data_IF_846329713938
#
_entry.id   IF_846329713938
#
_cell.length_a   1.000
_cell.length_b   1.000
_cell.length_c   1.000
_cell.angle_alpha   90.00
_cell.angle_beta   90.00
_cell.angle_gamma   90.00
#
_symmetry.space_group_name_H-M   'P 1'
#
loop_
_entity.id
_entity.type
_entity.pdbx_description
1 polymer ?
#
# COMPACT_ATOMS: atom_id res chain seq x y z
N UNK A 1 17.34 -23.96 -9.81
CA UNK A 1 15.71 -24.09 -9.84
C UNK A 1 15.10 -22.76 -10.93
N UNK A 2 14.34 -23.55 -11.50
CA UNK A 2 13.83 -22.51 -12.69
C UNK A 2 12.62 -21.94 -11.95
N UNK A 3 11.94 -20.31 -11.79
CA UNK A 3 11.24 -20.09 -11.19
C UNK A 3 9.70 -20.81 -12.14
N UNK A 4 9.75 -21.39 -13.19
CA UNK A 4 8.37 -21.90 -13.37
C UNK A 4 7.96 -23.30 -13.05
N UNK A 5 9.03 -23.62 -11.75
CA UNK A 5 8.73 -25.03 -11.35
C UNK A 5 8.04 -24.19 -10.15
N UNK A 6 8.00 -22.79 -9.26
CA UNK A 6 8.01 -22.59 -8.39
C UNK A 6 6.26 -21.69 -8.76
N UNK A 7 5.58 -22.31 -9.53
CA UNK A 7 4.38 -21.96 -10.03
C UNK A 7 3.13 -21.60 -8.91
N UNK A 8 3.27 -23.34 -8.13
CA UNK A 8 2.32 -23.66 -7.37
C UNK A 8 2.14 -22.53 -5.84
N UNK A 9 3.63 -22.39 -5.35
CA UNK A 9 3.88 -20.99 -4.20
C UNK A 9 3.37 -19.81 -4.91
N UNK A 10 3.86 -19.72 -5.81
CA UNK A 10 3.30 -18.10 -6.25
C UNK A 10 1.98 -17.83 -6.18
N UNK A 11 1.35 -19.26 -6.85
CA UNK A 11 0.07 -19.31 -6.63
C UNK A 11 -0.89 -19.06 -5.59
N UNK A 12 -0.63 -20.25 -4.60
CA UNK A 12 -1.11 -20.43 -3.69
C UNK A 12 -0.79 -19.28 -2.39
N UNK A 13 0.36 -18.90 -2.30
CA UNK A 13 0.53 -17.57 -1.44
C UNK A 13 -0.27 -16.21 -1.74
N UNK A 14 -0.28 -15.80 -3.32
CA UNK A 14 -1.31 -15.18 -3.53
C UNK A 14 -2.21 -14.55 -3.17
N UNK A 15 -3.31 -16.28 -3.56
CA UNK A 15 -4.81 -17.04 -2.97
C UNK A 15 -4.59 -16.48 -1.70
N UNK A 16 -3.41 -17.16 -0.46
CA UNK A 16 -3.64 -16.82 0.72
C UNK A 16 -4.10 -15.48 1.44
N UNK A 17 -2.92 -14.67 0.97
CA UNK A 17 -2.96 -13.11 0.97
C UNK A 17 -3.92 -12.40 0.25
N UNK A 18 -4.75 -12.90 -0.81
CA UNK A 18 -6.00 -12.28 -1.07
C UNK A 18 -7.06 -12.51 -0.53
N UNK A 19 -7.37 -13.83 0.35
CA UNK A 19 -8.53 -14.13 1.18
C UNK A 19 -8.17 -13.46 2.84
N UNK A 20 -7.20 -13.36 2.88
CA UNK A 20 -6.58 -12.41 4.67
C UNK A 20 -6.75 -11.52 4.18
N UNK A 21 -6.28 -10.74 3.08
CA UNK A 21 -6.30 -9.01 2.69
C UNK A 21 -7.90 -8.75 3.09
N UNK A 22 -8.85 -9.69 2.12
CA UNK A 22 -10.37 -9.66 2.37
C UNK A 22 -10.82 -9.72 3.42
N UNK A 23 -10.59 -10.44 4.63
CA UNK A 23 -10.66 -10.53 6.24
C UNK A 23 -10.69 -9.20 6.44
N UNK A 24 -9.05 -8.80 6.60
CA UNK A 24 -8.89 -7.32 6.98
C UNK A 24 -9.47 -6.57 6.75
N UNK A 25 -9.72 -6.53 5.68
CA UNK A 25 -10.87 -5.27 5.41
C UNK A 25 -12.25 -5.25 5.54
N UNK A 26 -13.01 -6.88 5.54
CA UNK A 26 -14.40 -6.97 5.61
C UNK A 26 -14.59 -7.44 7.25
N UNK A 27 -13.77 -8.11 7.87
CA UNK A 27 -13.98 -8.97 8.97
C UNK A 27 -13.60 -7.98 10.38
N UNK A 28 -11.61 -8.12 10.23
CA UNK A 28 -11.23 -6.90 10.94
C UNK A 28 -11.39 -5.74 11.65
N UNK A 29 -11.37 -4.87 10.22
CA UNK A 29 -12.03 -3.23 9.86
C UNK A 29 -11.34 -2.39 11.09
N UNK A 30 -9.71 -2.65 11.24
CA UNK A 30 -9.40 -1.89 11.91
C UNK A 30 -8.42 -1.18 11.19
N UNK A 31 -8.73 -1.14 9.66
CA UNK A 31 -8.64 0.18 8.83
C UNK A 31 -9.66 1.61 8.96
N UNK A 32 -10.54 1.20 9.05
CA UNK A 32 -11.90 1.79 9.20
C UNK A 32 -11.50 3.28 9.85
N UNK A 33 -10.67 3.43 11.11
CA UNK A 33 -10.49 4.20 11.96
C UNK A 33 -9.22 5.15 10.96
N UNK A 34 -8.70 4.81 10.32
CA UNK A 34 -7.90 5.37 9.59
C UNK A 34 -8.78 6.73 8.58
N UNK A 35 -9.68 6.47 8.27
CA UNK A 35 -10.99 7.50 8.24
C UNK A 35 -11.66 8.80 8.83
N UNK A 36 -11.68 10.17 8.90
CA UNK A 36 -12.11 10.60 9.37
C UNK A 36 -12.92 11.83 8.71
N UNK A 37 -14.21 11.73 8.65
CA UNK A 37 -15.33 12.79 8.02
C UNK A 37 -14.42 14.34 8.26
N UNK A 38 -14.51 14.98 7.12
CA UNK A 38 -14.61 16.48 7.31
C UNK A 38 -15.05 17.38 8.06
N UNK A 39 -15.27 18.35 8.57
CA UNK A 39 -16.34 19.44 9.28
C UNK A 39 -17.32 19.91 8.48
N UNK A 40 -17.04 19.96 6.99
CA UNK A 40 -18.06 20.34 5.73
C UNK A 40 -17.51 19.72 4.76
N UNK A 41 -18.34 18.50 4.48
CA UNK A 41 -18.35 17.91 3.69
C UNK A 41 -18.78 18.28 2.28
N UNK A 42 -19.90 19.36 2.53
CA UNK A 42 -20.13 19.67 1.25
C UNK A 42 -19.48 21.44 0.56
N UNK A 43 -18.95 22.12 1.56
CA UNK A 43 -17.98 23.03 1.17
C UNK A 43 -16.73 22.31 0.50
N UNK A 44 -15.69 21.42 1.00
CA UNK A 44 -14.76 20.23 0.27
C UNK A 44 -15.45 19.97 -1.15
N UNK A 45 -16.51 19.36 -1.08
CA UNK A 45 -16.83 18.60 -2.29
C UNK A 45 -17.61 20.09 -3.37
N UNK A 46 -18.18 21.12 -2.71
CA UNK A 46 -18.32 22.17 -3.73
C UNK A 46 -16.57 22.79 -4.09
N UNK A 47 -15.42 23.03 -3.55
CA UNK A 47 -14.44 23.70 -3.63
C UNK A 47 -13.54 22.43 -4.81
N UNK A 48 -13.96 21.13 -4.86
CA UNK A 48 -13.44 19.99 -5.89
C UNK A 48 -13.85 19.82 -6.90
N UNK A 49 -15.29 20.36 -7.09
CA UNK A 49 -16.72 20.20 -8.27
C UNK A 49 -15.93 20.89 -9.58
N UNK A 50 -15.83 19.67 -10.45
CA UNK A 50 -14.71 19.91 -12.15
C UNK A 50 -13.19 19.29 -12.44
N UNK A 51 -12.86 19.55 -10.56
CA UNK A 51 -11.66 19.30 -10.84
C UNK A 51 -11.36 17.68 -11.21
N UNK A 52 -9.94 17.49 -12.11
CA UNK A 52 -10.07 16.18 -12.96
C UNK A 52 -9.07 15.37 -11.79
N UNK A 53 -9.31 14.44 -12.47
CA UNK A 53 -8.54 13.04 -11.39
C UNK A 53 -7.42 13.81 -11.36
N UNK A 54 -6.51 13.40 -10.09
CA UNK A 54 -5.44 13.75 -10.08
C UNK A 54 -4.59 13.58 -8.08
N UNK A 55 -3.71 14.39 -8.03
CA UNK A 55 -2.78 14.56 -7.06
C UNK A 55 -2.90 16.13 -6.65
N UNK A 56 -3.70 16.53 -5.46
CA UNK A 56 -3.35 18.34 -5.24
C UNK A 56 -2.66 18.28 -4.31
N UNK A 57 -2.07 19.01 -3.78
CA UNK A 57 -1.61 19.56 -2.49
C UNK A 57 -2.37 21.58 -2.23
N UNK A 58 -2.52 21.43 -0.62
CA UNK A 58 -3.20 22.56 -0.78
C UNK A 58 -2.32 23.37 0.94
N UNK A 59 -1.51 24.10 0.94
CA UNK A 59 -1.32 25.57 -0.32
C UNK A 59 -0.61 24.94 -1.51
N UNK A 60 -0.86 25.17 -2.14
CA UNK A 60 -0.27 24.73 -3.70
C UNK A 60 1.69 26.09 -3.51
N UNK A 61 2.53 25.21 -3.96
CA UNK A 61 3.82 25.85 -3.69
C UNK A 61 4.79 24.55 -4.05
N UNK A 62 5.15 24.88 -5.57
CA UNK A 62 6.68 24.34 -6.07
C UNK A 62 7.67 24.75 -6.33
N UNK A 63 7.39 26.50 -6.27
CA UNK A 63 8.99 26.88 -6.62
C UNK A 63 9.20 27.11 -5.74
N UNK A 64 10.40 26.63 -4.58
CA UNK A 64 11.41 27.70 -3.70
C UNK A 64 11.76 28.88 -3.80
N UNK A 65 11.47 29.85 -4.54
CA UNK A 65 11.80 30.98 -4.63
C UNK A 65 10.11 31.84 -4.11
N UNK A 66 9.19 30.98 -4.78
CA UNK A 66 7.78 31.43 -4.06
C UNK A 66 7.63 30.76 -2.72
N UNK A 67 8.35 29.77 -1.96
CA UNK A 67 8.00 29.56 -0.74
C UNK A 67 8.94 30.72 0.39
N UNK A 68 9.78 31.91 -0.21
CA UNK A 68 10.11 32.90 0.48
C UNK A 68 9.13 33.88 0.66
N UNK A 69 8.14 34.55 -0.73
CA UNK A 69 7.39 35.05 -0.31
C UNK A 69 6.16 35.14 0.81
N UNK A 70 5.92 36.69 1.82
CA UNK A 70 5.63 36.23 3.14
C UNK A 70 3.92 35.94 2.81
N UNK A 71 3.17 36.20 1.75
CA UNK A 71 2.11 35.70 1.66
C UNK A 71 1.72 34.04 1.52
N UNK A 72 2.79 33.25 0.54
CA UNK A 72 3.11 32.10 0.82
C UNK A 72 3.49 31.75 1.84
N UNK A 73 4.61 32.09 2.90
CA UNK A 73 4.44 31.39 4.08
C UNK A 73 3.16 31.39 4.80
N UNK A 74 2.89 32.93 5.20
CA UNK A 74 1.29 32.94 5.76
C UNK A 74 0.41 31.62 5.76
N UNK A 75 -0.16 31.51 4.26
CA UNK A 75 -0.89 30.46 4.41
C UNK A 75 -0.70 29.21 4.32
N UNK A 76 0.74 28.35 4.53
CA UNK A 76 0.93 27.67 5.40
C UNK A 76 1.20 27.55 6.91
N UNK A 77 1.36 28.93 7.42
CA UNK A 77 1.46 29.00 8.80
C UNK A 77 -0.25 29.52 9.32
N UNK A 78 -1.08 29.40 8.28
CA UNK A 78 -2.45 29.43 8.53
C UNK A 78 -3.46 28.25 8.61
N UNK A 79 -2.66 27.29 7.33
CA UNK A 79 -2.75 26.09 7.50
C UNK A 79 -4.19 26.20 6.77
N UNK A 80 -5.25 24.72 6.52
CA UNK A 80 -5.12 23.69 6.27
C UNK A 80 -3.40 22.91 5.73
N UNK A 81 -2.77 22.29 5.58
CA UNK A 81 -2.11 21.79 4.76
C UNK A 81 -2.41 20.26 4.71
N UNK A 82 -2.81 20.00 3.47
CA UNK A 82 -3.78 18.59 2.79
C UNK A 82 -2.91 18.70 1.77
N UNK A 83 -3.27 17.29 1.16
CA UNK A 83 -2.93 16.25 0.23
C UNK A 83 -4.02 15.37 -0.31
N UNK A 84 -4.60 15.91 -1.47
CA UNK A 84 -5.74 15.33 -1.73
C UNK A 84 -5.39 14.90 -3.00
N UNK A 85 -6.15 13.35 -2.78
CA UNK A 85 -6.28 12.61 -4.09
C UNK A 85 -7.86 12.85 -4.73
N UNK A 86 -7.69 12.88 -5.77
CA UNK A 86 -9.25 13.56 -6.97
C UNK A 86 -9.15 12.11 -7.72
N UNK A 87 -10.53 11.26 -7.71
CA UNK A 87 -10.83 10.11 -8.26
C UNK A 87 -11.48 10.48 -9.60
N UNK A 88 -11.77 9.91 -10.13
CA UNK A 88 -12.95 9.85 -10.75
C UNK A 88 -14.33 9.51 -10.53
N UNK A 89 -15.28 10.08 -11.01
CA UNK A 89 -16.62 10.46 -10.52
C UNK A 89 -17.54 9.17 -10.34
N UNK A 90 -18.08 8.44 -9.61
CA UNK A 90 -19.04 7.85 -9.76
C UNK A 90 -18.68 6.43 -8.34
N UNK A 91 -19.69 5.66 -8.28
CA UNK A 91 -19.44 4.49 -7.21
C UNK A 91 -17.90 3.71 -7.80
N UNK A 92 -17.07 3.13 -6.81
CA UNK A 92 -16.39 2.63 -7.57
C UNK A 92 -16.21 1.01 -7.55
N UNK A 93 -16.10 1.15 -8.47
CA UNK A 93 -16.13 -0.48 -9.57
C UNK A 93 -14.80 -1.32 -8.48
N UNK A 94 -15.67 -2.26 -7.92
CA UNK A 94 -14.65 -3.44 -7.25
C UNK A 94 -13.81 -4.65 -7.89
N UNK A 95 -14.54 -5.01 -8.70
CA UNK A 95 -14.27 -5.56 -9.43
C UNK A 95 -12.72 -5.82 -10.07
N UNK A 96 -12.82 -4.67 -11.40
CA UNK A 96 -11.23 -4.29 -11.64
C UNK A 96 -10.25 -4.14 -10.25
N UNK A 97 -10.28 -3.68 -9.04
CA UNK A 97 -9.46 -2.89 -7.92
C UNK A 97 -9.34 -4.55 -7.80
N UNK A 98 -9.93 -5.28 -7.07
CA UNK A 98 -10.21 -6.74 -6.99
C UNK A 98 -8.77 -7.75 -7.32
N UNK A 99 -8.87 -7.93 -8.75
CA UNK A 99 -8.38 -7.99 -9.86
C UNK A 99 -6.96 -7.88 -10.02
N UNK A 100 -6.95 -6.13 -9.19
CA UNK A 100 -5.50 -6.00 -9.69
C UNK A 100 -4.68 -5.86 -8.49
N UNK A 101 -5.50 -6.28 -7.09
CA UNK A 101 -5.10 -6.66 -5.90
C UNK A 101 -4.48 -7.87 -6.17
N UNK A 102 -5.04 -8.89 -6.49
CA UNK A 102 -4.67 -10.22 -6.85
C UNK A 102 -3.80 -10.48 -7.74
N UNK A 103 -3.23 -10.02 -8.92
CA UNK A 103 -2.24 -9.76 -9.67
C UNK A 103 -0.84 -8.90 -8.40
N UNK A 104 -1.25 -7.80 -7.84
CA UNK A 104 -0.30 -7.75 -7.17
C UNK A 104 0.15 -8.26 -6.21
N UNK A 105 -0.31 -9.27 -5.91
CA UNK A 105 -0.01 -10.96 -4.54
C UNK A 105 0.81 -11.69 -5.69
N UNK A 106 0.26 -11.86 -6.67
CA UNK A 106 0.72 -12.73 -7.53
C UNK A 106 2.77 -12.61 -7.95
N UNK A 107 2.83 -10.78 -8.51
CA UNK A 107 3.90 -10.47 -8.83
C UNK A 107 4.89 -10.11 -7.03
N UNK A 108 4.23 -9.88 -6.07
CA UNK A 108 5.17 -10.32 -4.96
C UNK A 108 5.38 -12.20 -4.86
N UNK A 109 4.38 -12.73 -5.17
CA UNK A 109 4.79 -14.21 -5.52
C UNK A 109 6.04 -14.73 -6.18
N UNK A 110 5.79 -14.21 -7.92
CA UNK A 110 6.98 -14.06 -8.68
C UNK A 110 7.94 -13.03 -8.03
N UNK A 111 8.52 -12.18 -7.25
CA UNK A 111 9.67 -12.13 -7.34
C UNK A 111 10.06 -12.70 -5.52
N UNK A 112 9.22 -13.07 -4.92
CA UNK A 112 9.66 -14.05 -3.74
C UNK A 112 9.94 -15.27 -4.44
N UNK A 113 9.64 -15.82 -5.83
CA UNK A 113 9.88 -17.46 -6.30
C UNK A 113 11.32 -16.73 -6.94
N UNK A 114 11.68 -15.89 -7.59
CA UNK A 114 13.01 -15.30 -8.17
C UNK A 114 14.08 -15.38 -7.11
N UNK A 115 13.98 -14.86 -6.17
CA UNK A 115 14.92 -14.54 -4.62
C UNK A 115 15.26 -16.00 -4.30
N UNK A 116 14.31 -16.80 -4.33
CA UNK A 116 14.25 -18.25 -3.67
C UNK A 116 15.29 -19.07 -4.64
N UNK A 117 15.32 -18.87 -6.01
CA UNK A 117 16.10 -19.43 -7.14
C UNK A 117 17.57 -19.35 -7.06
N UNK A 118 18.07 -18.40 -5.96
CA UNK A 118 19.13 -17.80 -5.85
C UNK A 118 20.00 -18.33 -4.01
N UNK A 119 18.67 -19.14 -3.19
CA UNK A 119 19.13 -19.33 -2.08
C UNK A 119 20.09 -21.02 -2.38
N UNK A 120 21.20 -21.26 -1.31
CA UNK A 120 21.57 -22.38 -1.36
C UNK A 120 21.26 -23.33 -0.61
N UNK A 121 20.50 -22.43 0.51
CA UNK A 121 19.50 -23.79 1.38
C UNK A 121 18.43 -23.60 1.20
N UNK A 122 17.84 -25.27 0.88
CA UNK A 122 16.56 -25.57 -0.05
C UNK A 122 15.75 -26.15 1.09
N UNK A 123 16.00 -26.15 2.44
CA UNK A 123 15.24 -26.22 3.66
C UNK A 123 13.89 -25.33 3.87
N UNK A 124 13.09 -25.77 4.61
CA UNK A 124 11.71 -25.09 5.10
C UNK A 124 12.27 -23.54 5.64
N UNK A 125 13.14 -23.49 6.78
CA UNK A 125 13.35 -22.28 7.43
C UNK A 125 14.12 -21.29 6.33
N UNK A 126 14.89 -21.97 5.77
CA UNK A 126 15.96 -21.06 4.84
C UNK A 126 14.78 -20.68 3.39
N UNK A 127 13.77 -21.26 2.87
CA UNK A 127 13.00 -21.04 1.89
C UNK A 127 11.44 -19.92 2.58
N UNK A 128 11.71 -20.10 3.88
CA UNK A 128 10.49 -19.38 4.58
C UNK A 128 11.17 -17.98 4.65
N UNK A 129 12.51 -18.09 4.94
CA UNK A 129 13.09 -16.17 5.71
C UNK A 129 13.65 -15.97 4.59
N UNK A 130 13.96 -16.07 3.08
CA UNK A 130 13.92 -15.69 1.73
C UNK A 130 12.80 -14.99 1.49
N UNK A 131 11.67 -15.92 1.34
CA UNK A 131 10.32 -15.80 0.25
C UNK A 131 9.71 -14.43 1.63
N UNK A 132 9.42 -14.54 2.92
CA UNK A 132 8.93 -13.74 3.92
C UNK A 132 9.65 -12.29 4.01
N UNK A 133 10.80 -12.46 3.92
CA UNK A 133 11.99 -11.43 3.75
C UNK A 133 11.46 -10.50 2.45
N UNK A 134 11.53 -10.71 1.11
CA UNK A 134 10.98 -10.34 0.15
C UNK A 134 9.45 -10.06 -0.20
N UNK A 135 8.66 -10.89 1.03
CA UNK A 135 7.28 -10.43 0.88
C UNK A 135 7.27 -9.17 1.59
N UNK A 136 7.70 -9.66 3.19
CA UNK A 136 7.76 -8.18 3.93
C UNK A 136 8.22 -7.04 3.46
N UNK A 137 9.05 -6.85 2.55
CA UNK A 137 10.19 -5.18 1.96
C UNK A 137 9.04 -5.34 0.99
N UNK A 138 8.37 -5.70 -0.26
CA UNK A 138 7.67 -5.72 -0.99
C UNK A 138 6.17 -4.93 -0.41
N UNK A 139 5.40 -5.52 0.65
CA UNK A 139 4.40 -4.66 1.52
C UNK A 139 4.56 -3.64 2.40
N UNK A 140 5.74 -3.21 2.87
CA UNK A 140 6.06 -2.10 3.91
C UNK A 140 6.57 -1.01 3.37
N UNK A 141 7.93 -1.75 2.78
CA UNK A 141 9.20 -0.03 3.15
C UNK A 141 8.46 1.01 1.53
N UNK A 142 8.01 0.87 1.20
CA UNK A 142 6.75 2.12 -0.24
C UNK A 142 6.25 2.98 1.10
N UNK A 143 5.89 2.61 2.28
CA UNK A 143 4.82 3.05 3.15
C UNK A 143 5.31 4.18 3.77
N UNK A 144 6.39 4.13 4.44
CA UNK A 144 7.67 4.89 5.27
C UNK A 144 7.78 6.42 4.35
N UNK A 145 7.96 6.69 2.80
CA UNK A 145 8.24 7.66 2.43
C UNK A 145 6.75 8.32 2.35
N UNK A 146 5.86 7.87 2.26
CA UNK A 146 3.98 8.49 1.94
C UNK A 146 4.25 9.01 3.45
N UNK A 147 4.67 8.84 4.83
CA UNK A 147 4.35 9.70 5.83
C UNK A 147 5.48 10.56 6.29
N UNK A 148 6.41 10.23 5.51
CA UNK A 148 7.76 11.09 5.56
C UNK A 148 7.09 12.60 4.56
N UNK A 149 6.34 12.24 3.42
CA UNK A 149 6.88 13.48 2.83
C UNK A 149 5.29 14.00 1.93
N UNK A 150 4.30 13.20 2.44
CA UNK A 150 2.86 12.93 2.17
C UNK A 150 2.13 13.72 3.53
N UNK A 151 2.79 13.69 4.83
CA UNK A 151 1.93 13.51 6.21
C UNK A 151 1.09 12.51 6.41
N UNK A 152 1.06 11.38 5.91
CA UNK A 152 0.59 10.18 6.42
C UNK A 152 0.32 9.75 7.93
N UNK A 153 -0.27 9.96 8.54
CA UNK A 153 -0.33 9.44 9.96
C UNK A 153 0.35 8.42 10.06
N UNK A 154 1.22 8.37 10.79
CA UNK A 154 2.31 7.13 11.32
C UNK A 154 1.34 5.87 11.77
N UNK A 155 0.30 5.84 11.98
CA UNK A 155 -0.80 4.86 12.77
C UNK A 155 -1.20 4.35 11.42
N UNK A 156 -1.27 4.60 10.30
CA UNK A 156 -1.91 4.17 9.08
C UNK A 156 -0.81 3.10 8.70
N UNK A 157 0.95 4.10 8.76
CA UNK A 157 2.00 3.19 8.53
C UNK A 157 2.33 2.04 9.51
N UNK A 158 1.91 2.15 10.18
CA UNK A 158 2.02 1.02 11.54
C UNK A 158 0.98 -0.15 11.20
N UNK A 159 -0.27 0.31 10.79
CA UNK A 159 -1.40 -1.04 10.61
C UNK A 159 -0.78 -1.88 9.56
N UNK A 160 -0.26 -0.72 8.16
CA UNK A 160 -0.29 -1.48 7.23
C UNK A 160 1.08 -2.19 7.57
N UNK A 161 1.80 -2.26 8.07
CA UNK A 161 3.27 -2.89 8.61
C UNK A 161 2.32 -4.27 9.42
N UNK A 162 2.01 -4.10 10.55
CA UNK A 162 1.16 -5.18 10.68
C UNK A 162 0.70 -5.90 9.41
N UNK A 163 -0.01 -5.55 8.38
CA UNK A 163 -0.84 -6.61 7.41
C UNK A 163 0.33 -7.19 6.37
N UNK A 164 1.77 -6.01 6.60
CA UNK A 164 2.86 -6.76 5.86
C UNK A 164 3.60 -7.74 6.44
N UNK A 165 3.81 -7.78 7.59
CA UNK A 165 4.08 -9.11 8.38
C UNK A 165 2.84 -10.18 8.28
N UNK A 166 1.50 -10.12 8.85
CA UNK A 166 0.75 -11.43 8.12
C UNK A 166 0.92 -11.81 6.83
N UNK A 167 0.91 -10.76 5.90
CA UNK A 167 1.37 -11.56 4.06
C UNK A 167 2.46 -11.73 3.86
N UNK A 168 3.64 -11.62 4.76
CA UNK A 168 5.08 -12.39 4.41
C UNK A 168 4.91 -13.38 5.42
N UNK A 169 4.68 -13.42 6.79
CA UNK A 169 4.17 -14.86 7.47
C UNK A 169 3.80 -16.17 6.35
N UNK A 170 2.61 -15.53 5.74
CA UNK A 170 1.68 -16.37 4.66
C UNK A 170 2.91 -16.85 3.52
N UNK A 171 3.24 -15.68 3.16
CA UNK A 171 3.86 -16.35 1.98
C UNK A 171 5.04 -16.70 1.94
N UNK A 172 5.98 -16.40 3.54
CA UNK A 172 7.09 -17.28 3.59
C UNK A 172 6.61 -18.92 4.21
N UNK A 173 5.72 -19.00 4.58
CA UNK A 173 5.12 -20.67 4.79
C UNK A 173 4.45 -21.17 4.22
N UNK A 174 3.90 -20.82 2.93
CA UNK A 174 3.51 -21.22 1.71
C UNK A 174 4.93 -21.82 0.98
N UNK A 175 5.62 -20.94 0.55
CA UNK A 175 6.69 -21.21 -0.16
C UNK A 175 7.86 -22.04 0.73
N UNK A 176 8.13 -21.81 2.26
CA UNK A 176 8.87 -23.05 2.95
C UNK A 176 8.38 -24.32 2.46
N UNK A 177 6.55 -24.77 2.20
CA UNK A 177 6.03 -25.92 2.12
C UNK A 177 6.22 -26.53 0.94
N UNK A 178 6.32 -25.51 -0.09
CA UNK A 178 5.67 -26.22 -1.50
C UNK A 178 6.98 -25.68 -2.06
N UNK A 179 7.94 -25.33 -1.67
CA UNK A 179 9.00 -24.81 -3.08
C UNK A 179 10.20 -26.01 -3.08
#
# INVERSE_FOLDING_TARGET
MAIVALWLPIVVSAVVCFVMSALIWTLFKYHNSDYKKTADEEAVRASLKGSEPGFYVVPFCLDPAEAKDPEVKKKFAEGPLAYITVAKNGMPNMGPKMVTMFLYFVAVGVLAAYFVTFSVATDYLATFRVAGTVAFIAHSMALVPESIWFERPWSMTVKNFVDAVIYSLLTGGVFGWLA
#
